data_IF_561477786563
#
_entry.id   IF_561477786563
#
_cell.length_a   1.000
_cell.length_b   1.000
_cell.length_c   1.000
_cell.angle_alpha   90.00
_cell.angle_beta   90.00
_cell.angle_gamma   90.00
#
_symmetry.space_group_name_H-M   'P 1'
#
loop_
_entity.id
_entity.type
_entity.pdbx_description
1 polymer ?
#
# COMPACT_ATOMS: atom_id res chain seq x y z
N UNK A 1 5.51 2.96 16.21
CA UNK A 1 5.31 1.53 16.08
C UNK A 1 3.82 1.99 15.11
N UNK A 2 3.23 2.75 14.52
CA UNK A 2 1.56 2.84 13.99
C UNK A 2 2.16 2.42 12.34
N UNK A 3 3.19 2.89 11.90
CA UNK A 3 3.86 3.06 10.31
C UNK A 3 3.36 1.79 9.78
N UNK A 4 3.34 0.28 10.33
CA UNK A 4 3.49 -1.12 9.61
C UNK A 4 1.88 -1.15 8.80
N UNK A 5 1.05 -0.58 9.75
CA UNK A 5 -0.66 -0.96 9.47
C UNK A 5 -0.97 -0.54 7.91
N UNK A 6 -0.47 1.50 7.87
CA UNK A 6 -0.55 2.39 6.95
C UNK A 6 -0.16 1.39 5.64
N UNK A 7 1.75 1.10 5.72
CA UNK A 7 2.35 0.82 4.57
C UNK A 7 1.22 -0.70 4.03
N UNK A 8 1.02 -1.55 4.56
CA UNK A 8 0.00 -2.50 4.63
C UNK A 8 -1.42 -2.34 3.54
N UNK A 9 -2.05 -1.41 4.14
CA UNK A 9 -3.23 -0.91 3.46
C UNK A 9 -3.21 -0.02 2.32
N UNK A 10 -2.24 0.48 2.08
CA UNK A 10 -2.16 1.29 0.82
C UNK A 10 -1.32 -0.30 -0.14
N UNK A 11 -0.38 -0.92 0.01
CA UNK A 11 0.03 -1.77 -0.72
C UNK A 11 -0.98 -2.75 -1.70
N UNK A 12 -2.61 -3.08 -0.39
CA UNK A 12 -3.70 -3.54 -0.75
C UNK A 12 -4.43 -2.68 -2.04
N UNK A 13 -4.23 -1.85 -1.57
CA UNK A 13 -5.57 -0.54 -2.30
C UNK A 13 -4.59 -0.62 -3.47
N UNK A 14 -3.13 -0.90 -4.50
CA UNK A 14 -2.39 -1.21 -5.40
C UNK A 14 -2.74 -2.37 -6.04
N UNK A 15 -2.65 -3.40 -5.70
CA UNK A 15 -2.77 -4.71 -5.93
C UNK A 15 -4.51 -4.95 -6.43
N UNK A 16 -5.47 -4.21 -6.17
CA UNK A 16 -6.83 -4.13 -6.25
C UNK A 16 -6.54 -3.28 -7.72
N UNK A 17 -6.42 -2.37 -8.35
CA UNK A 17 -6.71 -1.09 -8.74
C UNK A 17 -5.74 -0.90 -10.12
N UNK A 18 -5.30 -2.21 -10.90
CA UNK A 18 -4.76 -2.52 -11.45
C UNK A 18 -5.51 -2.47 -13.12
N UNK A 19 -6.65 -1.37 -12.96
CA UNK A 19 -7.52 -0.24 -14.26
C UNK A 19 -7.71 0.89 -13.75
N UNK A 20 -6.45 1.43 -14.89
CA UNK A 20 -6.98 2.58 -15.04
C UNK A 20 -5.72 3.52 -14.57
N UNK A 21 -4.00 3.26 -14.80
CA UNK A 21 -2.73 3.88 -14.98
C UNK A 21 -2.98 4.23 -16.22
N UNK A 22 -3.79 5.27 -16.76
CA UNK A 22 -3.56 5.88 -17.80
C UNK A 22 -2.75 7.24 -17.45
N UNK A 23 -1.83 7.91 -18.12
CA UNK A 23 -0.94 8.24 -16.77
C UNK A 23 -1.68 9.95 -16.59
N UNK A 24 -1.81 10.45 -15.38
CA UNK A 24 -2.46 11.67 -15.15
C UNK A 24 -1.74 12.14 -14.93
N UNK A 25 -1.43 13.11 -16.17
CA UNK A 25 -0.31 14.32 -16.05
C UNK A 25 -0.83 15.74 -14.58
N UNK A 26 -0.96 15.34 -14.06
CA UNK A 26 -1.19 16.31 -12.69
C UNK A 26 0.00 17.28 -11.64
N UNK A 27 1.41 17.14 -12.71
CA UNK A 27 2.68 17.25 -12.25
C UNK A 27 3.12 18.44 -11.31
N UNK A 28 1.93 19.14 -10.59
CA UNK A 28 1.65 20.32 -9.71
C UNK A 28 0.65 20.06 -8.66
N UNK A 29 0.25 18.80 -8.31
CA UNK A 29 0.30 18.55 -6.74
C UNK A 29 0.73 17.96 -6.02
N UNK A 30 1.46 16.76 -7.02
CA UNK A 30 2.18 15.50 -6.32
C UNK A 30 3.66 16.11 -5.60
N UNK A 31 4.01 17.59 -5.65
CA UNK A 31 5.33 17.74 -5.43
C UNK A 31 5.49 17.68 -3.54
N UNK A 32 6.32 16.59 -3.12
CA UNK A 32 6.55 16.21 -1.98
C UNK A 32 6.46 16.61 -0.35
N UNK A 33 6.83 18.39 -1.31
CA UNK A 33 7.15 19.55 -0.05
C UNK A 33 6.10 20.51 0.25
N UNK A 34 5.10 20.31 -0.14
CA UNK A 34 3.97 20.84 0.18
C UNK A 34 2.45 20.62 0.86
N UNK A 35 2.07 19.39 1.22
CA UNK A 35 1.24 18.52 1.75
C UNK A 35 1.21 18.41 2.41
N UNK A 36 0.38 18.31 3.98
CA UNK A 36 0.32 18.30 5.30
C UNK A 36 -0.75 17.60 5.61
N UNK A 37 -1.12 17.30 6.48
CA UNK A 37 -2.30 16.25 7.11
C UNK A 37 -3.78 17.32 7.13
N UNK A 38 -2.48 18.44 7.72
CA UNK A 38 -4.10 19.75 8.18
C UNK A 38 -4.42 20.13 6.98
N UNK A 39 -3.22 20.36 5.84
CA UNK A 39 -4.13 20.59 4.53
C UNK A 39 -5.22 19.50 3.80
N UNK A 40 -4.89 18.07 3.73
CA UNK A 40 -5.54 17.65 3.43
C UNK A 40 -7.44 17.46 3.52
N UNK A 41 -7.19 17.91 5.23
CA UNK A 41 -8.35 17.65 5.88
C UNK A 41 -9.24 18.97 5.75
N UNK A 42 -8.47 19.79 4.98
CA UNK A 42 -9.42 21.25 4.56
C UNK A 42 -9.96 21.01 3.00
N UNK A 43 -9.34 19.87 2.19
CA UNK A 43 -9.88 19.56 0.59
C UNK A 43 -11.08 19.15 0.92
N UNK A 44 -11.64 19.38 -0.78
CA UNK A 44 -12.68 18.90 -1.07
C UNK A 44 -12.99 17.54 -1.37
N UNK A 45 -13.52 17.09 -1.65
CA UNK A 45 -13.51 15.49 -2.06
C UNK A 45 -12.83 15.40 -3.43
N UNK A 46 -13.24 16.53 -4.76
CA UNK A 46 -12.57 16.37 -6.11
C UNK A 46 -11.25 16.54 -5.70
N UNK A 47 -10.78 17.04 -5.22
CA UNK A 47 -9.43 17.93 -4.80
C UNK A 47 -8.85 16.79 -4.49
N UNK A 48 -9.00 15.51 -3.03
CA UNK A 48 -8.21 14.34 -2.80
C UNK A 48 -8.78 13.46 -3.51
N UNK A 49 -9.65 13.24 -4.57
CA UNK A 49 -9.30 12.56 -5.76
C UNK A 49 -8.62 12.67 -6.67
N UNK A 50 -7.87 13.99 -6.72
CA UNK A 50 -7.01 14.25 -7.75
C UNK A 50 -5.78 13.88 -7.33
N UNK A 51 -5.62 13.73 -5.91
CA UNK A 51 -4.63 13.36 -5.41
C UNK A 51 -4.16 11.98 -5.57
N UNK A 52 -2.50 11.43 -6.08
CA UNK A 52 -2.32 9.98 -5.65
C UNK A 52 -2.50 9.87 -4.52
N UNK A 53 -3.49 8.29 -4.63
CA UNK A 53 -3.51 7.80 -2.83
C UNK A 53 -2.42 6.90 -2.28
N UNK A 54 -1.23 7.09 -2.56
CA UNK A 54 -0.11 7.22 -1.76
C UNK A 54 0.41 7.74 -1.51
N UNK A 55 0.14 8.94 -2.12
CA UNK A 55 0.96 10.50 -1.20
C UNK A 55 -0.31 10.66 -0.25
N UNK A 56 -1.16 10.87 -0.69
CA UNK A 56 -2.39 11.05 0.26
C UNK A 56 -2.23 10.19 1.56
N UNK A 57 -2.26 8.76 1.62
CA UNK A 57 -1.95 7.67 2.26
C UNK A 57 -0.75 8.13 3.35
N UNK A 58 0.63 8.43 2.65
CA UNK A 58 1.54 8.54 3.41
C UNK A 58 1.61 9.78 4.46
N UNK A 59 0.77 10.93 3.61
CA UNK A 59 1.35 12.35 4.27
C UNK A 59 0.00 12.00 5.58
N UNK A 60 -0.67 11.25 5.48
CA UNK A 60 -1.73 11.03 6.71
C UNK A 60 -0.93 9.97 7.68
N UNK A 61 -0.03 9.16 7.57
CA UNK A 61 0.50 8.53 8.02
C UNK A 61 1.45 8.90 8.65
N UNK A 62 2.60 10.20 8.39
CA UNK A 62 3.67 10.35 8.75
C UNK A 62 3.09 11.47 10.00
N UNK A 63 2.24 12.04 10.03
CA UNK A 63 1.69 13.23 10.79
C UNK A 63 1.49 12.28 12.03
N UNK A 64 0.81 11.00 11.83
CA UNK A 64 0.60 9.97 12.97
C UNK A 64 1.79 9.66 13.69
N UNK A 65 3.02 10.07 13.36
CA UNK A 65 4.50 9.17 13.87
C UNK A 65 5.48 10.45 13.59
N UNK A 66 5.93 10.65 15.09
CA UNK A 66 6.68 12.08 15.06
C UNK A 66 7.85 11.58 15.39
N UNK A 67 8.71 10.29 14.92
CA UNK A 67 9.76 10.35 15.06
C UNK A 67 9.80 9.02 13.70
N UNK A 68 10.06 9.38 12.34
CA UNK A 68 10.52 8.36 11.92
C UNK A 68 12.19 8.45 11.17
N UNK A 69 12.53 9.66 11.21
CA UNK A 69 13.69 9.52 10.76
C UNK A 69 13.80 10.13 9.29
N UNK A 70 12.77 9.62 8.72
CA UNK A 70 12.99 8.96 6.78
C UNK A 70 11.91 10.41 6.46
N UNK A 71 12.42 10.66 5.12
CA UNK A 71 11.50 11.84 4.37
C UNK A 71 10.44 11.17 3.70
N UNK A 72 9.42 11.92 3.33
CA UNK A 72 8.63 11.73 2.56
C UNK A 72 8.86 11.10 1.32
N UNK A 73 9.82 11.46 0.39
CA UNK A 73 10.18 11.19 -0.70
C UNK A 73 11.09 9.77 -0.72
N UNK A 74 12.09 9.28 0.62
CA UNK A 74 12.30 8.14 1.03
C UNK A 74 11.61 7.01 0.98
N UNK A 75 10.08 7.38 1.71
CA UNK A 75 9.07 6.55 2.10
C UNK A 75 8.60 5.94 0.35
N UNK A 76 8.08 6.99 -0.06
CA UNK A 76 7.34 6.66 -1.64
C UNK A 76 8.41 6.37 -2.62
N UNK A 77 9.85 6.51 -2.87
CA UNK A 77 10.88 5.50 -3.30
C UNK A 77 10.99 4.11 -2.56
N UNK A 78 10.62 3.70 -1.62
CA UNK A 78 10.66 2.73 -1.15
C UNK A 78 9.60 1.81 -0.79
N UNK A 79 8.13 2.55 -1.25
CA UNK A 79 6.95 2.07 -1.95
C UNK A 79 7.29 1.08 -2.72
N UNK A 80 7.40 1.97 -4.16
CA UNK A 80 7.70 2.10 -5.29
C UNK A 80 9.00 0.74 -5.60
N UNK A 81 9.47 0.62 -4.90
CA UNK A 81 10.38 -0.54 -4.83
C UNK A 81 9.73 -2.28 -4.58
N UNK A 82 9.24 -1.99 -3.14
CA UNK A 82 8.27 -3.24 -2.87
C UNK A 82 7.23 -3.12 -4.33
N UNK A 83 6.83 -2.57 -4.57
CA UNK A 83 5.70 -2.74 -5.55
C UNK A 83 6.32 -2.82 -7.21
N UNK A 84 6.92 -2.89 -7.50
CA UNK A 84 8.07 -3.16 -8.55
C UNK A 84 8.51 -5.04 -8.30
N UNK A 85 9.09 -5.02 -7.05
CA UNK A 85 9.18 -6.58 -6.75
C UNK A 85 7.95 -7.27 -6.43
N UNK A 86 7.20 -7.05 -5.91
CA UNK A 86 5.31 -7.75 -5.50
C UNK A 86 5.05 -8.08 -7.45
N UNK A 87 5.39 -7.25 -8.08
CA UNK A 87 4.50 -7.03 -9.56
C UNK A 87 5.63 -8.13 -9.91
N UNK A 88 7.09 -7.87 -10.16
CA UNK A 88 7.63 -9.30 -10.35
C UNK A 88 7.78 -10.26 -10.28
N UNK A 89 7.61 -10.51 -8.77
CA UNK A 89 7.46 -12.02 -8.52
C UNK A 89 6.47 -12.68 -8.63
N UNK A 90 5.21 -11.95 -8.44
CA UNK A 90 4.21 -12.09 -9.11
C UNK A 90 3.60 -12.70 -10.63
N UNK A 91 4.00 -12.04 -12.09
CA UNK A 91 4.36 -12.33 -12.90
C UNK A 91 5.07 -13.47 -13.10
N UNK A 92 6.29 -13.79 -12.34
CA UNK A 92 7.11 -15.25 -13.03
C UNK A 92 6.67 -16.08 -12.45
N UNK A 93 5.71 -15.96 -11.00
CA UNK A 93 5.04 -16.85 -10.10
C UNK A 93 3.66 -17.30 -11.08
N UNK A 94 2.77 -16.45 -12.00
CA UNK A 94 1.50 -16.42 -12.18
C UNK A 94 1.80 -17.77 -12.84
N UNK A 95 2.32 -18.68 -13.39
CA UNK A 95 2.17 -20.25 -13.69
C UNK A 95 1.61 -21.15 -12.94
N UNK A 96 1.74 -20.72 -11.46
CA UNK A 96 1.13 -21.63 -10.75
C UNK A 96 0.02 -21.58 -10.55
N UNK A 97 -0.77 -20.56 -10.00
CA UNK A 97 -2.37 -20.37 -10.64
C UNK A 97 -2.68 -20.73 -11.73
N UNK A 98 -2.12 -20.60 -13.02
CA UNK A 98 -2.65 -21.48 -13.81
C UNK A 98 -2.99 -22.92 -13.77
N UNK A 99 -1.28 -23.38 -13.50
CA UNK A 99 -1.57 -25.15 -13.11
C UNK A 99 -2.96 -25.85 -12.00
N UNK A 100 -2.87 -24.87 -10.68
CA UNK A 100 -3.39 -25.46 -9.89
C UNK A 100 -4.88 -24.37 -9.12
N UNK A 101 -5.54 -23.60 -10.20
CA UNK A 101 -6.45 -22.90 -9.62
C UNK A 101 -6.95 -22.63 -8.68
N UNK A 102 -7.31 -24.39 -8.53
CA UNK A 102 -8.29 -24.95 -7.39
C UNK A 102 -7.81 -24.79 -6.18
N UNK A 103 -6.33 -24.05 -6.00
CA UNK A 103 -5.69 -24.11 -4.67
C UNK A 103 -5.62 -22.90 -4.02
N UNK A 104 -6.16 -21.94 -5.07
CA UNK A 104 -6.15 -20.44 -4.86
C UNK A 104 -7.70 -20.08 -5.09
N UNK A 105 -8.54 -20.99 -4.36
CA UNK A 105 -10.28 -20.61 -4.44
C UNK A 105 -10.77 -20.22 -6.11
N UNK A 106 -10.05 -20.71 -6.97
CA UNK A 106 -9.82 -20.15 -8.44
C UNK A 106 -10.27 -18.65 -8.83
N UNK A 107 -9.82 -18.06 -7.74
CA UNK A 107 -9.61 -16.23 -7.63
C UNK A 107 -8.25 -15.78 -7.60
N UNK A 108 -8.01 -15.31 -9.16
CA UNK A 108 -6.57 -14.61 -9.32
C UNK A 108 -6.17 -13.85 -8.18
N UNK A 109 -7.58 -12.69 -7.88
CA UNK A 109 -6.97 -11.79 -7.01
C UNK A 109 -6.84 -12.23 -5.66
N UNK A 110 -7.28 -13.16 -4.91
CA UNK A 110 -7.23 -14.27 -3.87
C UNK A 110 -5.42 -14.44 -3.77
N UNK A 111 -4.92 -15.30 -5.15
CA UNK A 111 -3.52 -15.59 -5.49
C UNK A 111 -2.70 -13.91 -5.60
N UNK A 112 -3.35 -13.10 -6.50
CA UNK A 112 -1.96 -11.64 -5.99
C UNK A 112 -1.73 -11.29 -4.49
N UNK A 113 -3.07 -11.50 -4.20
CA UNK A 113 -3.12 -10.78 -2.35
C UNK A 113 -1.98 -11.95 -1.61
N UNK A 114 -2.22 -13.23 -2.00
CA UNK A 114 -1.06 -14.36 -1.61
C UNK A 114 0.87 -13.92 -1.64
N UNK A 115 0.66 -13.74 -3.17
CA UNK A 115 1.70 -12.93 -3.50
C UNK A 115 2.37 -11.96 -2.71
N UNK A 116 1.75 -10.76 -2.72
CA UNK A 116 2.10 -9.49 -2.42
C UNK A 116 2.54 -9.65 -0.79
N UNK A 117 1.57 -10.61 -0.25
CA UNK A 117 1.70 -11.36 1.80
C UNK A 117 2.89 -11.68 1.83
N UNK A 118 3.89 -12.68 0.78
CA UNK A 118 4.78 -13.39 0.75
C UNK A 118 5.93 -12.72 0.31
N UNK A 119 5.93 -12.01 -0.45
CA UNK A 119 6.98 -11.02 -0.99
C UNK A 119 7.71 -9.97 -0.15
N UNK A 120 6.57 -9.66 1.07
CA UNK A 120 6.38 -8.43 1.69
C UNK A 120 7.21 -9.20 3.18
N UNK A 121 6.84 -10.29 3.14
CA UNK A 121 7.48 -11.26 4.36
C UNK A 121 8.53 -11.81 4.08
N UNK A 122 8.97 -12.70 2.81
CA UNK A 122 10.07 -12.98 2.17
C UNK A 122 11.32 -12.03 2.44
N UNK A 123 11.30 -11.07 1.30
CA UNK A 123 12.11 -10.01 0.94
C UNK A 123 12.48 -8.84 1.87
N UNK A 124 11.58 -8.70 2.52
CA UNK A 124 11.30 -7.74 2.90
C UNK A 124 10.84 -7.37 4.83
N UNK A 125 10.90 -9.08 5.02
CA UNK A 125 11.05 -9.16 6.30
C UNK A 125 9.20 -8.61 7.47
N UNK A 126 8.68 -7.90 6.39
CA UNK A 126 7.80 -7.05 6.74
C UNK A 126 6.31 -8.26 7.57
N UNK A 127 6.51 -8.30 8.88
CA UNK A 127 5.23 -8.74 9.62
C UNK A 127 4.12 -8.10 10.34
N UNK A 128 3.04 -8.28 10.36
CA UNK A 128 1.96 -7.61 11.21
C UNK A 128 2.79 -7.67 12.58
N UNK A 129 2.35 -6.80 13.69
CA UNK A 129 2.95 -6.31 14.64
C UNK A 129 2.10 -7.74 15.59
N UNK A 130 2.38 -8.69 16.25
CA UNK A 130 1.87 -9.57 16.71
C UNK A 130 0.70 -9.12 17.71
N UNK A 131 1.39 -8.02 18.71
CA UNK A 131 1.03 -7.51 19.59
C UNK A 131 -0.56 -6.66 19.15
N UNK A 132 -0.83 -6.49 17.67
CA UNK A 132 -1.85 -5.63 17.40
C UNK A 132 -2.72 -6.30 16.67
N UNK A 133 -2.89 -8.01 16.68
CA UNK A 133 -3.64 -8.72 16.13
C UNK A 133 -4.44 -9.29 17.31
N UNK A 134 -5.86 -8.03 17.28
CA UNK A 134 -6.46 -8.44 17.89
C UNK A 134 -7.85 -9.81 17.25
N UNK A 135 -8.25 -10.44 18.22
CA UNK A 135 -8.83 -11.97 17.71
C UNK A 135 -10.04 -10.96 16.83
N UNK A 136 -10.56 -11.13 15.52
CA UNK A 136 -11.59 -10.62 14.87
C UNK A 136 -12.45 -11.19 15.51
N UNK A 137 -13.40 -10.27 16.36
CA UNK A 137 -14.86 -10.20 17.26
C UNK A 137 -14.58 -9.85 18.28
N UNK A 138 -13.64 -9.30 18.92
CA UNK A 138 -13.49 -8.74 20.16
C UNK A 138 -13.16 -7.11 20.42
N UNK A 139 -13.92 -6.75 19.47
CA UNK A 139 -14.25 -5.05 20.39
C UNK A 139 -14.28 -5.18 21.39
N UNK A 140 -13.53 -5.02 22.79
CA UNK A 140 -13.90 -4.52 24.09
C UNK A 140 -14.14 -3.23 24.41
N UNK A 141 -15.31 -2.93 24.10
CA UNK A 141 -16.13 -1.82 24.53
C UNK A 141 -15.94 -0.94 25.77
#
# INVERSE_FOLDING_TARGET
MGLIAAVAVSVITFAFNQQKTAGNTNAGLDSPQSLTADLLAKMSNDQLESINIEVRNLVCGMDLSNDIGVTQDELLKRLDEMTQRVKVETDRNFHRFHKEPATYENSEAYYRMLMLVTVLQQDYGMLYNPQRVTKAGLIEG
#
